data_IF_490311229235
#
_entry.id   IF_490311229235
#
_cell.length_a   1.000
_cell.length_b   1.000
_cell.length_c   1.000
_cell.angle_alpha   90.00
_cell.angle_beta   90.00
_cell.angle_gamma   90.00
#
_symmetry.space_group_name_H-M   'P 1'
#
loop_
_entity.id
_entity.type
_entity.pdbx_description
1 polymer ?
#
# COMPACT_ATOMS: atom_id res chain seq x y z
N UNK A 1 46.64 12.02 23.61
CA UNK A 1 46.95 12.34 22.75
C UNK A 1 46.32 12.21 21.89
N UNK A 2 46.51 13.80 21.47
CA UNK A 2 45.06 14.56 20.74
C UNK A 2 46.12 14.35 19.42
N UNK A 3 45.34 13.93 17.77
CA UNK A 3 46.27 14.23 16.44
C UNK A 3 44.84 15.52 15.75
N UNK A 4 45.68 16.81 15.45
CA UNK A 4 45.32 17.63 14.83
C UNK A 4 45.54 17.33 12.93
N UNK A 5 44.59 17.29 12.37
CA UNK A 5 44.50 16.67 10.52
C UNK A 5 44.53 18.32 10.47
N UNK A 6 45.55 18.77 9.52
CA UNK A 6 44.51 19.95 8.76
C UNK A 6 44.88 19.21 7.48
N UNK A 7 43.82 19.65 6.59
CA UNK A 7 43.53 19.29 5.75
C UNK A 7 43.66 20.56 4.41
N UNK A 8 44.34 20.83 3.34
CA UNK A 8 44.23 21.91 2.50
C UNK A 8 43.58 22.31 1.74
N UNK A 9 42.86 23.76 1.27
CA UNK A 9 42.29 24.28 0.28
C UNK A 9 42.23 23.65 -1.15
N UNK A 10 41.20 23.10 -1.88
CA UNK A 10 41.30 22.94 -3.07
C UNK A 10 40.59 23.90 -3.95
N UNK A 11 41.07 24.37 -4.78
CA UNK A 11 40.68 25.39 -5.64
C UNK A 11 39.43 25.18 -6.46
N UNK A 12 38.58 26.29 -6.68
CA UNK A 12 37.52 25.87 -7.65
C UNK A 12 38.09 26.22 -9.10
N UNK A 13 37.66 25.20 -9.78
CA UNK A 13 37.52 25.19 -11.33
C UNK A 13 36.70 26.09 -12.00
N UNK A 14 36.53 27.15 -12.75
CA UNK A 14 35.35 27.42 -13.08
C UNK A 14 34.72 26.64 -14.48
N UNK A 15 34.27 25.75 -14.73
CA UNK A 15 33.98 25.28 -16.12
C UNK A 15 33.13 25.71 -16.80
N UNK A 16 33.14 26.32 -17.69
CA UNK A 16 32.57 26.87 -18.78
C UNK A 16 31.39 26.23 -19.41
N UNK A 17 30.23 25.69 -19.28
CA UNK A 17 29.19 24.95 -20.22
C UNK A 17 29.00 25.63 -21.01
N UNK A 18 28.82 25.33 -22.10
CA UNK A 18 28.02 25.78 -23.39
C UNK A 18 26.83 25.43 -23.92
N UNK A 19 26.03 26.01 -23.41
CA UNK A 19 24.55 25.82 -23.58
C UNK A 19 24.47 25.41 -24.94
N UNK A 20 24.11 24.15 -25.65
CA UNK A 20 23.51 23.46 -26.67
C UNK A 20 21.80 23.55 -26.49
N UNK A 21 21.08 25.03 -27.22
CA UNK A 21 20.09 24.82 -27.57
C UNK A 21 19.45 23.85 -28.31
N UNK A 22 19.66 22.61 -28.02
CA UNK A 22 18.65 21.23 -28.49
C UNK A 22 17.25 21.32 -28.18
N UNK A 23 16.01 21.83 -29.76
CA UNK A 23 14.89 21.87 -29.65
C UNK A 23 14.71 20.29 -29.68
N UNK A 24 14.35 19.79 -28.30
CA UNK A 24 13.73 18.70 -27.98
C UNK A 24 12.04 18.90 -28.42
N UNK A 25 11.70 18.15 -29.14
CA UNK A 25 10.27 18.00 -29.88
C UNK A 25 9.47 17.20 -28.58
N UNK A 26 9.05 16.95 -27.96
CA UNK A 26 8.61 16.49 -27.25
C UNK A 26 7.44 15.81 -27.62
N UNK A 27 7.07 14.49 -28.13
CA UNK A 27 6.03 14.10 -28.56
C UNK A 27 4.94 14.27 -27.30
N UNK A 28 3.59 14.74 -27.58
CA UNK A 28 2.44 14.85 -26.51
C UNK A 28 2.59 13.35 -26.18
N UNK A 29 3.17 12.58 -24.91
CA UNK A 29 2.44 11.51 -24.30
C UNK A 29 1.07 11.76 -24.41
N UNK A 30 0.46 11.01 -25.22
CA UNK A 30 -0.79 10.88 -24.91
C UNK A 30 -1.77 10.43 -23.65
N UNK A 31 -2.03 11.18 -23.02
CA UNK A 31 -2.46 11.12 -21.87
C UNK A 31 -3.68 10.48 -21.97
N UNK A 32 -3.46 8.50 -22.16
CA UNK A 32 -4.46 7.84 -22.13
C UNK A 32 -5.31 8.34 -20.57
N UNK A 33 -6.57 8.69 -20.94
CA UNK A 33 -7.50 8.85 -20.29
C UNK A 33 -8.28 8.09 -19.72
N UNK A 34 -7.48 7.71 -18.47
CA UNK A 34 -7.64 6.09 -17.84
C UNK A 34 -8.98 6.62 -17.31
N UNK A 35 -10.27 5.69 -18.01
CA UNK A 35 -11.67 5.70 -17.37
C UNK A 35 -11.65 5.89 -15.91
N UNK A 36 -12.63 6.12 -15.50
CA UNK A 36 -12.88 5.98 -14.18
C UNK A 36 -12.46 4.98 -13.42
N UNK A 37 -11.73 4.71 -12.22
CA UNK A 37 -11.39 3.80 -11.50
C UNK A 37 -11.46 3.82 -10.44
N UNK A 38 -11.88 2.09 -9.47
CA UNK A 38 -12.14 1.97 -7.76
C UNK A 38 -10.90 2.32 -7.47
N UNK A 39 -10.66 2.64 -6.50
CA UNK A 39 -9.37 2.07 -5.61
C UNK A 39 -9.39 2.49 -4.27
N UNK A 40 -8.61 1.94 -3.50
CA UNK A 40 -8.14 1.31 -1.99
C UNK A 40 -7.10 1.58 -2.14
N UNK A 41 -6.76 2.34 -1.21
CA UNK A 41 -4.94 2.88 -0.26
C UNK A 41 -4.92 2.95 0.67
N UNK A 42 -3.77 2.55 1.50
CA UNK A 42 -3.58 3.00 2.85
C UNK A 42 -2.28 2.01 3.85
N UNK A 43 -2.40 2.86 5.07
CA UNK A 43 -1.46 1.99 5.19
C UNK A 43 -1.92 1.90 6.59
N UNK A 44 -1.96 0.94 7.85
CA UNK A 44 -2.46 0.38 9.12
C UNK A 44 -1.39 -0.51 10.07
N UNK A 45 -1.38 0.01 11.17
CA UNK A 45 -0.65 -0.23 12.46
C UNK A 45 -1.76 -1.06 13.01
N UNK A 46 -1.77 -1.96 13.71
CA UNK A 46 -2.76 -2.64 14.21
C UNK A 46 -2.03 -3.87 15.55
N UNK A 47 -2.39 -3.84 16.82
CA UNK A 47 -1.54 -4.91 17.88
C UNK A 47 -2.79 -5.56 18.19
N UNK A 48 -2.53 -6.85 17.24
CA UNK A 48 -3.41 -7.98 18.07
C UNK A 48 -3.47 -8.12 19.80
N UNK A 49 -4.43 -8.93 20.41
CA UNK A 49 -3.55 -9.15 21.77
C UNK A 49 -3.03 -10.31 21.82
N UNK A 50 -2.48 -10.41 22.57
CA UNK A 50 -1.16 -12.02 22.93
C UNK A 50 -0.24 -12.10 21.31
N UNK A 51 -0.30 -11.67 20.19
CA UNK A 51 0.82 -11.04 19.14
C UNK A 51 1.45 -9.52 19.44
N UNK A 52 2.38 -9.24 18.82
CA UNK A 52 3.12 -7.74 18.17
C UNK A 52 2.64 -7.04 17.56
N UNK A 53 3.06 -6.23 16.93
CA UNK A 53 2.33 -5.01 16.28
C UNK A 53 2.14 -6.15 14.77
N UNK A 54 1.34 -5.63 13.74
CA UNK A 54 1.21 -5.62 12.43
C UNK A 54 0.67 -4.28 11.68
N UNK A 55 2.02 -4.24 10.64
CA UNK A 55 1.67 -2.92 9.83
C UNK A 55 1.41 -3.63 8.55
N UNK A 56 0.14 -3.34 8.21
CA UNK A 56 -0.26 -3.38 6.72
C UNK A 56 -0.44 -2.15 5.94
N UNK A 57 0.04 -2.38 4.37
CA UNK A 57 0.19 -1.49 3.76
C UNK A 57 -0.68 -2.23 2.64
N UNK A 58 -1.35 -1.33 1.53
CA UNK A 58 -2.08 -1.77 0.31
C UNK A 58 -2.19 -0.35 -0.81
N UNK A 59 -2.39 -1.09 -1.81
CA UNK A 59 -2.85 -0.10 -2.93
C UNK A 59 -3.14 -1.11 -4.05
N UNK A 60 -4.55 -1.01 -4.28
CA UNK A 60 -5.40 -1.64 -5.07
C UNK A 60 -6.17 -0.71 -6.00
N UNK A 61 -6.26 -1.01 -7.39
CA UNK A 61 -6.92 -0.15 -8.35
C UNK A 61 -7.81 -1.54 -9.27
N UNK A 62 -8.62 -1.13 -9.58
CA UNK A 62 -9.49 -1.93 -10.45
C UNK A 62 -10.69 -0.90 -11.81
N UNK A 63 -11.02 -1.66 -12.58
CA UNK A 63 -12.19 -0.65 -13.27
C UNK A 63 -13.63 -0.93 -12.16
N UNK A 64 -14.53 -0.29 -13.20
CA UNK A 64 -15.81 0.01 -11.96
C UNK A 64 -16.39 -1.10 -11.62
N UNK A 65 -16.31 -2.16 -11.97
CA UNK A 65 -17.05 -3.46 -11.87
C UNK A 65 -16.16 -4.21 -11.62
N UNK A 66 -14.73 -4.13 -11.02
CA UNK A 66 -13.78 -5.09 -10.19
C UNK A 66 -12.86 -5.60 -11.63
N UNK A 67 -13.26 -5.24 -12.74
CA UNK A 67 -12.09 -5.28 -13.35
C UNK A 67 -10.95 -5.23 -13.29
N UNK A 68 -9.48 -6.05 -14.34
CA UNK A 68 -8.46 -6.01 -14.07
C UNK A 68 -7.87 -5.18 -13.01
N UNK A 69 -7.99 -6.61 -12.13
CA UNK A 69 -7.26 -5.97 -10.62
C UNK A 69 -6.09 -5.63 -10.82
N UNK A 70 -5.57 -4.85 -10.21
CA UNK A 70 -4.26 -4.75 -10.04
C UNK A 70 -3.42 -4.08 -8.40
N UNK A 71 -2.25 -4.35 -8.25
CA UNK A 71 -1.71 -3.73 -7.45
C UNK A 71 -0.90 -4.40 -5.76
N UNK A 72 -0.97 -3.83 -5.40
CA UNK A 72 0.50 -5.22 -4.08
C UNK A 72 -0.07 -4.58 -2.47
N UNK A 73 -0.28 -5.45 -2.06
CA UNK A 73 -0.06 -5.42 -0.32
C UNK A 73 1.19 -6.42 0.24
N UNK A 74 1.19 -5.68 1.26
CA UNK A 74 2.36 -5.98 2.10
C UNK A 74 2.00 -6.10 3.59
N UNK A 75 2.25 -6.94 4.07
CA UNK A 75 2.03 -7.22 5.50
C UNK A 75 3.28 -7.59 6.58
N UNK A 76 3.32 -6.71 7.77
CA UNK A 76 4.73 -7.20 8.67
C UNK A 76 3.81 -7.68 9.93
N UNK A 77 4.31 -9.04 10.52
CA UNK A 77 3.65 -9.42 11.34
C UNK A 77 4.90 -9.58 12.83
N UNK A 78 4.57 -9.19 13.54
CA UNK A 78 5.66 -9.19 14.70
C UNK A 78 4.96 -9.88 15.66
N UNK A 79 5.78 -11.16 16.20
CA UNK A 79 4.92 -12.26 16.88
C UNK A 79 6.56 -12.54 17.52
N UNK A 80 6.37 -12.13 19.20
CA UNK A 80 7.39 -12.61 19.97
C UNK A 80 8.51 -11.97 19.84
N UNK A 81 9.43 -12.71 18.87
CA UNK A 81 10.77 -12.50 18.24
C UNK A 81 11.24 -12.35 16.95
N UNK A 82 9.68 -13.01 16.05
CA UNK A 82 10.20 -13.70 15.05
C UNK A 82 9.00 -12.09 14.02
N UNK A 83 9.95 -12.08 12.72
CA UNK A 83 8.99 -10.82 11.90
C UNK A 83 8.73 -11.80 10.46
N UNK A 84 7.32 -11.83 10.44
CA UNK A 84 7.22 -12.55 8.75
C UNK A 84 6.92 -10.96 8.03
N UNK A 85 7.26 -10.81 7.01
CA UNK A 85 6.90 -10.23 5.63
C UNK A 85 6.74 -11.26 4.79
N UNK A 86 4.99 -10.55 4.55
CA UNK A 86 4.17 -11.54 3.58
C UNK A 86 4.22 -10.24 2.34
N UNK A 87 4.56 -10.17 0.80
CA UNK A 87 3.68 -9.60 -0.10
C UNK A 87 2.83 -10.22 -0.71
N UNK A 88 2.28 -9.30 -1.39
CA UNK A 88 1.36 -9.88 -2.55
C UNK A 88 0.92 -9.35 -3.10
N UNK A 89 0.39 -9.58 -4.67
CA UNK A 89 -0.38 -9.07 -5.95
C UNK A 89 -1.64 -9.01 -5.90
N UNK A 90 -2.19 -7.69 -5.91
CA UNK A 90 -3.80 -7.90 -6.14
C UNK A 90 -4.16 -8.62 -6.82
N UNK A 91 -5.27 -9.32 -6.34
CA UNK A 91 -6.14 -10.35 -7.85
C UNK A 91 -7.46 -10.17 -7.86
N UNK A 92 -7.88 -9.45 -7.03
CA UNK A 92 -9.14 -8.88 -7.36
C UNK A 92 -9.46 -7.66 -6.09
N UNK A 93 -10.14 -6.77 -6.67
CA UNK A 93 -10.82 -5.15 -5.80
C UNK A 93 -12.18 -5.22 -5.93
N UNK A 94 -12.48 -5.20 -4.72
CA UNK A 94 -14.18 -4.68 -4.86
C UNK A 94 -14.81 -3.46 -3.83
N UNK A 95 -14.80 -2.84 -4.78
CA UNK A 95 -15.90 -0.90 -3.91
C UNK A 95 -16.87 -1.08 -3.79
N UNK A 96 -17.54 -0.41 -2.37
CA UNK A 96 -18.78 0.17 -2.23
C UNK A 96 -18.99 1.20 -1.55
N UNK A 97 -18.70 2.28 -2.14
CA UNK A 97 -19.15 3.54 -1.30
C UNK A 97 -17.78 3.90 -0.87
N UNK A 98 -17.28 4.05 0.91
CA UNK A 98 -16.40 3.99 1.29
C UNK A 98 -15.86 2.65 1.70
N UNK A 99 -15.92 1.43 1.43
CA UNK A 99 -15.90 0.42 2.00
C UNK A 99 -15.25 -0.63 0.36
N UNK A 100 -13.58 -1.19 0.84
CA UNK A 100 -12.83 -1.92 -0.40
C UNK A 100 -12.92 -3.41 0.28
N UNK A 101 -13.03 -4.61 -0.43
CA UNK A 101 -12.65 -5.69 -0.32
C UNK A 101 -12.05 -5.64 -1.42
N UNK A 102 -10.15 -6.26 -0.45
CA UNK A 102 -8.67 -6.58 -1.41
C UNK A 102 -8.70 -7.97 -1.52
N UNK A 103 -7.95 -8.42 -2.20
CA UNK A 103 -7.54 -10.21 -2.38
C UNK A 103 -6.11 -9.87 -3.24
N UNK A 104 -5.06 -10.24 -2.28
CA UNK A 104 -3.93 -10.31 -3.12
C UNK A 104 -3.36 -12.25 -2.80
N UNK A 105 -2.66 -12.45 -4.31
CA UNK A 105 -1.77 -13.55 -4.01
C UNK A 105 -0.53 -13.32 -3.51
N UNK A 106 -0.49 -14.08 -2.56
CA UNK A 106 1.03 -13.64 -1.64
C UNK A 106 2.32 -14.59 -2.69
N UNK A 107 3.52 -13.96 -2.78
CA UNK A 107 4.73 -13.89 -3.37
C UNK A 107 5.06 -15.07 -2.91
N UNK A 108 5.14 -15.35 -1.83
CA UNK A 108 5.39 -16.55 -0.76
C UNK A 108 4.05 -16.71 0.70
N UNK A 109 3.72 -17.86 0.03
CA UNK A 109 2.69 -18.56 1.21
C UNK A 109 2.91 -18.70 2.70
N UNK A 110 1.60 -17.45 3.15
CA UNK A 110 1.90 -17.33 4.84
C UNK A 110 2.25 -18.44 5.34
N UNK A 111 2.66 -18.78 6.01
CA UNK A 111 3.34 -20.03 6.81
C UNK A 111 3.70 -21.40 6.11
N UNK A 112 3.73 -20.80 4.64
CA UNK A 112 4.25 -22.11 3.47
C UNK A 112 2.73 -22.98 3.25
N UNK A 113 1.59 -22.38 3.83
CA UNK A 113 0.34 -23.05 3.31
C UNK A 113 -0.97 -22.01 2.86
N UNK A 114 -0.41 -20.93 3.07
CA UNK A 114 -2.01 -20.14 2.75
C UNK A 114 -1.18 -19.36 1.66
N UNK A 115 -1.72 -19.15 0.49
CA UNK A 115 -0.95 -18.19 -0.10
C UNK A 115 -1.43 -16.97 -0.64
N UNK A 116 -3.21 -16.70 -0.40
CA UNK A 116 -4.14 -15.67 -0.11
C UNK A 116 -3.82 -15.02 1.13
N UNK A 117 -3.95 -13.08 0.53
CA UNK A 117 -3.85 -12.10 2.25
C UNK A 117 -5.62 -12.08 1.66
N UNK A 118 -6.91 -11.51 2.24
CA UNK A 118 -8.00 -10.98 2.36
C UNK A 118 -7.64 -9.46 2.91
N UNK A 119 -8.11 -8.61 2.27
CA UNK A 119 -8.43 -7.06 3.46
C UNK A 119 -9.38 -6.79 3.08
N UNK A 120 -10.69 -6.42 3.98
CA UNK A 120 -12.04 -5.32 4.30
C UNK A 120 -11.57 -4.34 5.19
N UNK A 121 -11.29 -3.14 4.09
CA UNK A 121 -11.42 -1.73 4.73
C UNK A 121 -12.40 -0.67 4.66
N UNK A 122 -12.25 -0.05 5.66
CA UNK A 122 -13.55 1.34 5.27
C UNK A 122 -12.15 2.72 5.81
N UNK A 123 -13.00 3.32 5.07
CA UNK A 123 -12.69 5.00 4.66
C UNK A 123 -13.76 5.98 6.12
N UNK A 124 -13.58 6.02 7.04
CA UNK A 124 -14.81 6.65 8.13
C UNK A 124 -13.95 7.63 7.80
N UNK A 125 -13.28 8.25 6.90
CA UNK A 125 -12.76 9.96 7.09
C UNK A 125 -11.88 10.16 7.65
N UNK A 126 -11.29 11.68 7.71
CA UNK A 126 -10.20 12.04 8.06
C UNK A 126 -9.77 11.76 9.65
N UNK A 127 -8.47 11.42 9.89
CA UNK A 127 -8.39 11.25 11.44
C UNK A 127 -8.64 12.70 12.12
N UNK A 128 -8.97 12.75 13.52
CA UNK A 128 -9.46 13.42 14.57
C UNK A 128 -8.38 13.28 15.82
N UNK A 129 -7.58 14.53 16.15
CA UNK A 129 -6.45 14.53 16.53
C UNK A 129 -5.55 13.29 16.67
N UNK A 130 -4.84 13.00 15.50
CA UNK A 130 -4.20 12.06 14.91
C UNK A 130 -4.79 10.79 14.90
N UNK A 131 -5.67 10.48 15.38
CA UNK A 131 -6.28 8.99 15.53
C UNK A 131 -7.09 8.96 14.25
N UNK A 132 -7.10 7.58 12.93
CA UNK A 132 -7.58 7.55 12.02
C UNK A 132 -8.82 6.79 12.24
N UNK A 133 -10.09 7.31 11.95
CA UNK A 133 -11.12 6.68 12.58
C UNK A 133 -11.16 5.10 11.79
N UNK A 134 -11.08 5.03 10.35
CA UNK A 134 -10.41 4.09 9.38
C UNK A 134 -10.31 2.12 10.23
N UNK A 135 -11.39 1.45 9.76
CA UNK A 135 -11.30 -0.02 9.87
C UNK A 135 -10.37 -0.94 9.09
N UNK A 136 -10.11 -1.51 9.52
CA UNK A 136 -9.81 -2.70 8.21
C UNK A 136 -9.38 -4.51 9.17
N UNK A 137 -9.68 -5.39 8.08
CA UNK A 137 -10.01 -6.75 8.49
C UNK A 137 -9.03 -7.46 7.90
N UNK A 138 -8.15 -8.67 8.25
CA UNK A 138 -7.22 -9.06 7.36
C UNK A 138 -7.36 -10.23 7.64
N UNK A 139 -7.22 -11.52 6.77
CA UNK A 139 -7.36 -12.91 6.97
C UNK A 139 -6.20 -13.27 5.71
N UNK A 140 -5.61 -14.72 6.06
CA UNK A 140 -4.49 -15.65 5.59
C UNK A 140 -5.67 -16.71 5.01
N UNK A 141 -5.90 -16.78 3.84
CA UNK A 141 -6.41 -18.08 3.69
C UNK A 141 -6.28 -18.91 2.47
N UNK A 142 -6.71 -19.85 2.59
CA UNK A 142 -5.80 -21.59 1.83
C UNK A 142 -6.82 -21.41 0.18
N UNK A 143 -7.37 -20.52 -0.01
CA UNK A 143 -8.23 -20.53 -1.07
C UNK A 143 -8.96 -19.20 -1.12
N UNK A 144 -8.91 -18.34 -2.49
CA UNK A 144 -9.56 -17.01 -2.98
C UNK A 144 -10.48 -16.99 -2.39
N UNK A 145 -11.25 -16.17 -1.48
CA UNK A 145 -13.04 -16.21 -1.89
C UNK A 145 -13.47 -15.71 -2.22
N UNK A 146 -15.11 -15.87 -3.22
CA UNK A 146 -15.37 -14.83 -3.87
C UNK A 146 -15.81 -13.74 -3.71
N UNK A 147 -15.99 -13.08 -4.38
CA UNK A 147 -15.95 -11.07 -4.31
C UNK A 147 -14.91 -10.26 -3.25
N UNK A 148 -13.61 -11.38 -3.13
CA UNK A 148 -12.73 -10.99 -1.92
C UNK A 148 -13.34 -11.09 -0.94
N UNK A 149 -14.52 -11.88 -0.18
CA UNK A 149 -14.93 -11.56 1.04
C UNK A 149 -14.44 -12.43 1.78
N UNK A 150 -13.60 -11.05 3.19
CA UNK A 150 -12.96 -11.62 4.36
C UNK A 150 -14.11 -12.47 4.89
N UNK A 151 -13.26 -14.01 5.23
CA UNK A 151 -14.23 -14.72 6.58
C UNK A 151 -13.35 -14.77 7.64
N UNK A 152 -12.30 -13.69 8.09
CA UNK A 152 -11.23 -13.62 9.21
C UNK A 152 -11.83 -13.26 10.06
N UNK A 153 -10.95 -12.76 11.22
CA UNK A 153 -11.05 -11.82 12.64
C UNK A 153 -11.02 -10.73 12.26
N UNK A 154 -11.36 -9.61 13.42
CA UNK A 154 -11.38 -8.49 12.87
C UNK A 154 -10.16 -7.62 13.77
N UNK A 155 -9.38 -6.71 12.84
CA UNK A 155 -8.39 -5.85 13.37
C UNK A 155 -8.55 -4.61 13.94
N UNK A 156 -8.97 -4.68 15.15
CA UNK A 156 -8.95 -3.31 15.32
C UNK A 156 -7.98 -3.00 16.27
N UNK A 157 -7.20 -1.84 15.73
CA UNK A 157 -5.85 -1.64 16.26
C UNK A 157 -6.09 0.23 16.43
N UNK A 158 -4.88 0.67 16.41
CA UNK A 158 -4.46 2.31 16.33
C UNK A 158 -4.48 1.93 14.77
N UNK A 159 -5.40 2.75 14.67
CA UNK A 159 -4.79 2.99 12.89
C UNK A 159 -4.31 4.44 12.83
N UNK A 160 -2.71 4.01 13.03
CA UNK A 160 -2.03 4.85 12.20
C UNK A 160 -1.25 5.11 10.76
N UNK A 161 -2.77 5.81 10.41
CA UNK A 161 -2.37 6.25 8.74
C UNK A 161 -3.76 6.18 8.25
N UNK A 162 -4.30 6.56 6.87
CA UNK A 162 -5.15 7.61 6.11
C UNK A 162 -5.33 5.98 5.25
N UNK A 163 -6.60 5.04 5.20
CA UNK A 163 -6.97 4.54 4.47
C UNK A 163 -7.97 5.71 3.32
N UNK A 164 -8.06 5.36 1.85
CA UNK A 164 -8.26 6.16 0.96
C UNK A 164 -9.44 5.35 0.03
N UNK A 165 -10.46 5.38 0.21
CA UNK A 165 -11.54 4.20 -0.85
C UNK A 165 -11.90 5.49 -1.94
N UNK A 166 -12.07 5.12 -3.00
CA UNK A 166 -12.48 5.68 -4.02
C UNK A 166 -13.40 4.90 -5.22
N UNK A 167 -14.98 5.39 -5.09
CA UNK A 167 -16.08 4.23 -5.55
C UNK A 167 -16.28 5.22 -6.60
N UNK A 168 -15.95 5.00 -7.91
CA UNK A 168 -16.80 5.47 -9.29
C UNK A 168 -17.83 5.09 -9.89
N UNK A 169 -18.43 4.61 -8.95
CA UNK A 169 -20.16 4.02 -9.57
C UNK A 169 -20.86 4.87 -8.38
N UNK A 170 -20.23 5.07 -7.18
CA UNK A 170 -21.26 5.81 -6.02
C UNK A 170 -21.26 6.96 -6.67
N UNK A 171 -22.88 7.48 -7.21
CA UNK A 171 -22.81 9.14 -7.25
C UNK A 171 -23.26 10.26 -6.24
#
# INVERSE_FOLDING_TARGET
MERIINRPGWAAAAALAIAVLGSVIASPAAAEAHGPRDSAAGELFVRQAGEGYQRVKFSAQSGTAGENPHGRVQVTVVASNTVIHAKGTVTCLYVNGTSANIAALLDEPYLGILPYVTLSVHDNGRPVHGVSPDTAYINFDAVQAPQCATGGFTLTGESRGDIKVYDTVSP
#
